data_IF_218798011642
#
_entry.id   IF_218798011642
#
_cell.length_a   1.000
_cell.length_b   1.000
_cell.length_c   1.000
_cell.angle_alpha   90.00
_cell.angle_beta   90.00
_cell.angle_gamma   90.00
#
_symmetry.space_group_name_H-M   'P 1'
#
loop_
_entity.id
_entity.type
_entity.pdbx_description
1 polymer ?
#
# COMPACT_ATOMS: atom_id res chain seq x y z
N UNK A 1 -9.90 -13.93 5.98
CA UNK A 1 -8.98 -14.89 6.18
C UNK A 1 -7.42 -14.23 5.94
N UNK A 2 -6.23 -13.64 6.80
CA UNK A 2 -5.55 -13.07 6.50
C UNK A 2 -4.08 -13.32 5.33
N UNK A 3 -3.85 -12.63 4.54
CA UNK A 3 -3.05 -13.20 3.23
C UNK A 3 -1.39 -13.23 3.61
N UNK A 4 -0.81 -14.46 4.45
CA UNK A 4 0.17 -14.60 4.85
C UNK A 4 1.63 -14.58 3.65
N UNK A 5 1.13 -14.29 2.02
CA UNK A 5 2.23 -13.99 1.22
C UNK A 5 2.36 -12.78 1.65
N UNK A 6 1.53 -11.58 1.54
CA UNK A 6 1.71 -10.09 1.68
C UNK A 6 2.45 -9.51 2.79
N UNK A 7 1.73 -10.76 3.84
CA UNK A 7 2.53 -10.07 5.71
C UNK A 7 3.98 -10.94 5.26
N UNK A 8 4.36 -11.47 4.61
CA UNK A 8 5.86 -12.12 4.11
C UNK A 8 6.44 -11.35 3.67
N UNK A 9 5.90 -11.01 2.64
CA UNK A 9 6.61 -9.64 1.44
C UNK A 9 6.72 -8.53 2.32
N UNK A 10 5.83 -7.65 3.09
CA UNK A 10 5.89 -6.63 3.59
C UNK A 10 6.85 -6.42 4.65
N UNK A 11 7.18 -7.48 5.41
CA UNK A 11 7.98 -8.05 6.44
C UNK A 11 9.73 -8.52 5.81
N UNK A 12 9.88 -8.78 4.54
CA UNK A 12 11.27 -8.57 3.93
C UNK A 12 11.97 -7.27 4.06
N UNK A 13 10.91 -6.04 4.12
CA UNK A 13 11.45 -4.86 3.88
C UNK A 13 11.03 -4.21 5.17
N UNK A 14 11.01 -4.75 6.72
CA UNK A 14 10.98 -4.27 7.82
C UNK A 14 12.44 -3.48 7.66
N UNK A 15 13.79 -3.98 7.75
CA UNK A 15 15.16 -3.24 7.86
C UNK A 15 14.66 -1.70 6.85
N UNK A 16 14.43 -2.01 5.82
CA UNK A 16 14.12 -0.50 4.80
C UNK A 16 13.23 0.15 5.96
N UNK A 17 11.92 -0.21 6.21
CA UNK A 17 11.54 0.80 7.01
C UNK A 17 12.11 1.48 8.41
N UNK A 18 12.62 0.60 9.26
CA UNK A 18 13.46 0.67 10.75
C UNK A 18 14.27 1.97 10.20
N UNK A 19 14.66 2.03 9.26
CA UNK A 19 15.71 2.76 8.53
C UNK A 19 15.10 4.05 8.23
N UNK A 20 14.33 4.29 7.85
CA UNK A 20 13.98 5.82 6.69
C UNK A 20 12.44 6.19 7.23
N UNK A 21 11.91 5.24 8.24
CA UNK A 21 10.44 5.42 8.91
C UNK A 21 10.44 5.35 10.20
N UNK A 22 11.15 5.81 11.03
CA UNK A 22 11.40 5.81 12.62
C UNK A 22 10.74 7.38 13.52
N UNK A 23 9.71 7.69 12.93
CA UNK A 23 9.20 8.59 13.42
C UNK A 23 7.69 8.05 14.29
N UNK A 24 7.24 9.01 15.21
CA UNK A 24 6.07 8.78 15.82
C UNK A 24 4.83 8.47 14.92
N UNK A 25 4.63 8.66 13.93
CA UNK A 25 3.40 8.81 12.77
C UNK A 25 3.43 7.35 11.58
N UNK A 26 4.40 7.11 11.98
CA UNK A 26 4.73 5.75 11.18
C UNK A 26 4.56 4.79 12.30
N UNK A 27 3.65 3.81 12.10
CA UNK A 27 3.93 2.58 12.78
C UNK A 27 3.29 1.17 12.00
N UNK A 28 4.77 0.59 12.45
CA UNK A 28 4.71 -0.81 11.07
C UNK A 28 5.60 -1.97 12.56
N UNK A 29 5.35 -2.91 12.38
CA UNK A 29 5.45 -4.34 12.76
C UNK A 29 4.77 -4.39 14.32
N UNK A 30 4.56 -3.38 15.06
CA UNK A 30 4.16 -3.49 16.26
C UNK A 30 2.98 -2.16 16.61
N UNK A 31 2.03 -2.66 15.84
CA UNK A 31 1.02 -1.69 15.98
C UNK A 31 -0.18 -1.67 17.14
N UNK A 32 -0.06 -0.62 18.02
CA UNK A 32 -1.25 -0.68 19.22
C UNK A 32 -2.54 -1.30 18.97
N UNK A 33 -2.97 -2.15 19.77
CA UNK A 33 -4.60 -2.24 19.35
C UNK A 33 -5.71 -1.17 19.45
N UNK A 34 -5.47 -0.11 20.27
CA UNK A 34 -6.28 0.70 20.48
C UNK A 34 -6.17 1.60 18.53
N UNK A 35 -4.82 1.94 17.91
CA UNK A 35 -4.46 2.36 17.19
C UNK A 35 -5.11 1.56 15.86
N UNK A 36 -5.02 0.33 15.78
CA UNK A 36 -5.90 -0.91 15.02
C UNK A 36 -7.20 -0.75 14.96
N UNK A 37 -7.47 -0.32 16.20
CA UNK A 37 -9.39 -0.46 16.10
C UNK A 37 -10.01 1.44 15.41
N UNK A 38 -9.01 2.20 16.08
CA UNK A 38 -9.47 3.31 15.69
C UNK A 38 -8.76 3.70 14.16
N UNK A 39 -8.25 2.95 13.44
CA UNK A 39 -8.41 2.74 12.27
C UNK A 39 -8.82 2.35 10.69
N UNK A 40 -9.35 0.92 11.98
CA UNK A 40 -10.47 0.11 11.17
C UNK A 40 -12.17 0.73 11.35
N UNK A 41 -12.05 2.00 11.78
CA UNK A 41 -13.48 2.51 12.44
C UNK A 41 -13.31 3.79 11.68
N UNK A 42 -12.13 4.72 11.42
CA UNK A 42 -12.29 5.39 10.27
C UNK A 42 -12.00 5.27 8.76
N UNK A 43 -11.29 4.20 8.88
CA UNK A 43 -11.09 3.74 7.49
C UNK A 43 -12.21 3.09 6.55
N UNK A 44 -12.63 2.01 7.52
CA UNK A 44 -13.61 1.49 7.37
C UNK A 44 -13.23 -0.24 6.79
N UNK A 45 -11.79 -0.42 7.58
CA UNK A 45 -10.92 -1.53 7.26
C UNK A 45 -11.75 -2.73 8.22
N UNK A 46 -11.97 -3.93 7.53
CA UNK A 46 -12.82 -5.27 7.94
C UNK A 46 -11.59 -5.83 9.26
N UNK A 47 -12.13 -6.03 10.07
CA UNK A 47 -11.64 -6.78 11.20
C UNK A 47 -10.69 -8.18 10.48
N UNK A 48 -10.85 -8.70 9.58
CA UNK A 48 -10.62 -9.47 8.95
C UNK A 48 -9.21 -9.83 8.32
N UNK A 49 -8.58 -8.19 8.66
CA UNK A 49 -7.44 -7.82 7.28
C UNK A 49 -6.57 -7.35 8.07
N UNK A 50 -5.36 -7.79 8.39
CA UNK A 50 -4.33 -7.34 9.22
C UNK A 50 -3.45 -5.97 8.95
N UNK A 51 -3.69 -5.38 9.80
CA UNK A 51 -2.69 -3.90 9.38
C UNK A 51 -1.26 -4.25 9.36
N UNK A 52 -1.31 -3.68 8.35
CA UNK A 52 0.39 -3.62 8.04
C UNK A 52 1.34 -2.29 8.57
N UNK A 53 0.93 -1.23 7.87
CA UNK A 53 1.22 -0.15 7.94
C UNK A 53 0.56 0.95 8.42
N UNK A 54 0.66 1.91 9.32
CA UNK A 54 -0.27 3.14 9.14
C UNK A 54 0.52 4.55 9.25
N UNK A 55 0.32 5.49 8.80
CA UNK A 55 0.87 6.67 8.52
C UNK A 55 -0.63 7.51 9.06
N UNK A 56 -0.44 7.92 10.65
CA UNK A 56 -1.22 8.90 10.78
C UNK A 56 -0.52 10.55 10.73
N UNK A 57 -1.67 11.21 9.69
CA UNK A 57 -1.26 12.72 9.44
C UNK A 57 -2.16 13.28 10.23
N UNK A 58 -3.54 12.81 11.03
CA UNK A 58 -4.77 13.91 11.75
C UNK A 58 -3.91 14.56 12.81
N UNK A 59 -4.76 15.67 12.20
CA UNK A 59 -4.30 16.76 13.50
C UNK A 59 -4.96 15.75 15.26
N UNK A 60 -4.15 16.13 16.27
CA UNK A 60 -4.51 15.79 17.40
C UNK A 60 -4.31 13.87 17.67
N UNK A 61 -3.75 13.71 16.40
CA UNK A 61 -3.38 12.03 16.33
C UNK A 61 -4.85 11.34 16.39
N UNK A 62 -5.73 11.86 16.33
CA UNK A 62 -7.57 11.31 15.71
C UNK A 62 -7.10 9.65 14.97
N UNK A 63 -6.30 9.46 14.31
CA UNK A 63 -6.15 8.22 13.29
C UNK A 63 -7.47 8.20 12.34
N UNK A 64 -7.79 9.77 11.86
CA UNK A 64 -8.78 9.51 11.05
C UNK A 64 -8.67 10.29 9.31
N UNK A 65 -7.27 10.38 9.48
CA UNK A 65 -6.54 10.75 8.47
C UNK A 65 -5.40 10.69 7.83
N UNK A 66 -4.60 10.07 6.43
CA UNK A 66 -3.33 9.68 6.63
C UNK A 66 -3.59 8.40 5.45
N UNK A 67 -2.67 7.83 5.83
CA UNK A 67 -2.28 6.12 4.92
C UNK A 67 -2.32 4.96 5.89
N UNK A 68 -2.93 3.93 5.47
CA UNK A 68 -3.04 2.38 6.21
C UNK A 68 -2.78 1.67 4.90
N UNK A 69 -1.96 0.57 5.46
CA UNK A 69 -1.89 -0.81 4.25
C UNK A 69 -2.12 -1.66 5.08
N UNK A 70 -2.92 -2.51 4.46
CA UNK A 70 -3.12 -4.17 4.83
C UNK A 70 -3.05 -4.89 3.94
N UNK A 71 -2.88 -6.38 4.43
CA UNK A 71 -2.77 -7.47 3.73
C UNK A 71 -4.10 -7.77 2.13
N UNK A 72 -4.75 -7.17 2.19
CA UNK A 72 -5.46 -6.73 1.46
C UNK A 72 -5.28 -5.28 0.54
N UNK A 73 -5.22 -4.42 0.74
CA UNK A 73 -5.13 -3.00 0.07
C UNK A 73 -4.45 -2.10 0.86
N UNK A 74 -4.79 -1.04 0.42
CA UNK A 74 -4.26 0.56 0.69
C UNK A 74 -5.85 1.13 0.87
N UNK A 75 -5.29 2.33 1.85
CA UNK A 75 -6.98 3.11 2.61
C UNK A 75 -6.04 4.09 2.72
N UNK A 76 -6.35 5.45 1.66
CA UNK A 76 -5.80 6.71 2.27
C UNK A 76 -7.02 7.83 2.51
N UNK A 77 -6.82 8.56 3.31
CA UNK A 77 -7.53 9.65 3.42
C UNK A 77 -6.78 10.99 3.44
N UNK A 78 -7.13 11.65 2.44
CA UNK A 78 -5.76 13.02 2.45
C UNK A 78 -5.88 13.86 3.30
N UNK A 79 -4.93 14.77 3.44
CA UNK A 79 -5.09 16.10 4.39
C UNK A 79 -5.79 16.56 4.12
N UNK A 80 -7.03 17.51 4.23
CA UNK A 80 -7.73 18.36 4.86
C UNK A 80 -8.87 18.50 3.88
N UNK A 81 -9.05 16.85 3.57
CA UNK A 81 -10.47 16.08 2.46
C UNK A 81 -10.93 15.52 3.39
N UNK A 82 -12.28 15.50 3.02
CA UNK A 82 -13.48 14.87 3.82
C UNK A 82 -13.31 13.62 3.37
N UNK A 83 -13.43 12.45 4.49
CA UNK A 83 -13.84 11.13 4.50
C UNK A 83 -14.70 10.40 3.43
N UNK A 84 -15.35 10.85 2.57
CA UNK A 84 -15.45 11.04 1.10
C UNK A 84 -14.83 11.09 -0.10
N UNK A 85 -13.64 11.68 0.29
CA UNK A 85 -12.65 11.66 -0.36
C UNK A 85 -11.55 10.50 -0.56
N UNK A 86 -12.18 9.59 0.53
CA UNK A 86 -11.16 8.32 0.35
C UNK A 86 -10.70 7.62 -0.97
N UNK A 87 -9.37 7.17 -0.62
CA UNK A 87 -9.17 6.42 -1.61
C UNK A 87 -9.05 4.59 -0.86
N UNK A 88 -9.14 3.93 -2.31
CA UNK A 88 -9.54 2.44 -1.65
C UNK A 88 -9.56 1.30 -2.55
N UNK A 89 -8.19 0.85 -2.27
CA UNK A 89 -8.16 -0.32 -3.48
C UNK A 89 -7.19 -1.61 -3.06
N UNK A 90 -7.90 -3.14 -3.58
CA UNK A 90 -7.17 -4.00 -2.90
C UNK A 90 -6.05 -4.55 -4.17
N UNK A 91 -5.16 -5.07 -3.48
CA UNK A 91 -4.06 -5.57 -4.00
C UNK A 91 -4.23 -6.34 -5.34
N UNK A 92 -5.54 -7.29 -5.58
CA UNK A 92 -5.96 -8.00 -6.48
C UNK A 92 -6.36 -6.84 -7.77
N UNK A 93 -6.62 -6.06 -7.56
CA UNK A 93 -6.74 -5.47 -8.93
C UNK A 93 -5.74 -3.84 -9.40
N UNK A 94 -4.41 -4.47 -8.89
CA UNK A 94 -3.81 -3.75 -9.31
C UNK A 94 -3.08 -4.45 -9.75
N UNK A 95 -2.42 -3.96 -11.57
CA UNK A 95 -1.33 -4.47 -12.25
C UNK A 95 -0.46 -4.42 -12.60
N UNK A 96 -0.23 -3.24 -12.01
CA UNK A 96 1.10 -2.06 -12.41
C UNK A 96 1.37 -1.24 -11.28
N UNK A 97 2.30 -0.61 -10.67
CA UNK A 97 2.58 0.00 -10.02
C UNK A 97 4.32 1.03 -10.40
N UNK A 98 4.31 2.35 -10.41
CA UNK A 98 4.83 3.21 -10.98
C UNK A 98 5.33 4.11 -10.17
N UNK A 99 7.05 4.48 -10.13
CA UNK A 99 6.96 5.88 -9.33
C UNK A 99 7.75 6.62 -10.03
N UNK A 100 7.06 7.95 -10.02
CA UNK A 100 7.65 8.94 -10.79
C UNK A 100 7.30 10.60 -9.94
N UNK A 101 8.20 11.31 -10.14
CA UNK A 101 7.63 12.35 -9.78
C UNK A 101 7.36 13.24 -8.47
N UNK A 102 7.83 11.78 -7.63
CA UNK A 102 7.56 11.89 -6.14
C UNK A 102 5.79 11.32 -5.84
N UNK A 103 5.49 10.41 -6.51
CA UNK A 103 3.91 10.12 -6.40
C UNK A 103 3.82 8.40 -7.28
N UNK A 104 3.57 7.56 -6.50
CA UNK A 104 3.73 6.18 -6.98
C UNK A 104 2.07 6.24 -7.53
N UNK A 105 1.82 5.49 -8.74
CA UNK A 105 0.56 5.69 -9.26
C UNK A 105 0.31 3.92 -9.55
N UNK A 106 -0.14 3.36 -9.05
CA UNK A 106 -1.28 2.30 -8.92
C UNK A 106 -2.46 2.06 -9.65
N UNK A 107 -2.00 1.25 -11.36
CA UNK A 107 -2.60 0.82 -12.10
C UNK A 107 -3.43 -0.23 -12.30
N UNK A 108 -4.71 -0.06 -12.38
CA UNK A 108 -5.75 -1.11 -12.50
C UNK A 108 -5.42 -2.00 -13.62
N UNK A 109 -6.68 -3.01 -14.05
CA UNK A 109 -6.70 -3.66 -14.95
C UNK A 109 -7.83 -3.22 -15.85
N UNK A 110 -6.98 -2.59 -17.22
CA UNK A 110 -7.87 -1.84 -18.33
C UNK A 110 -7.39 -0.85 -18.60
N UNK A 111 -8.09 0.27 -18.19
CA UNK A 111 -7.37 1.18 -19.29
C UNK A 111 -6.11 2.42 -18.05
N UNK A 112 -5.15 2.63 -19.04
CA UNK A 112 -3.54 3.51 -18.40
C UNK A 112 -3.95 5.07 -17.68
N UNK A 113 -5.42 5.48 -18.21
CA UNK A 113 -5.72 6.17 -16.97
C UNK A 113 -6.33 6.08 -15.77
N UNK A 114 -6.59 4.88 -15.82
CA UNK A 114 -7.52 4.60 -14.36
C UNK A 114 -5.99 4.67 -13.31
N UNK A 115 -5.93 5.09 -12.41
CA UNK A 115 -4.99 5.34 -11.59
C UNK A 115 -4.97 5.93 -10.42
N UNK A 116 -4.74 5.12 -9.03
CA UNK A 116 -4.79 5.99 -7.68
C UNK A 116 -3.43 6.15 -7.92
N UNK A 117 -3.22 7.67 -7.63
CA UNK A 117 -1.68 8.43 -7.07
C UNK A 117 -1.45 8.44 -5.49
N UNK A 118 -0.39 7.85 -5.18
CA UNK A 118 -0.21 8.20 -4.21
C UNK A 118 1.11 8.88 -3.57
N UNK A 119 1.71 10.01 -2.70
CA UNK A 119 2.51 11.02 -2.81
C UNK A 119 3.13 9.87 -1.57
N UNK A 120 4.79 10.29 -2.14
CA UNK A 120 5.80 9.48 -1.43
C UNK A 120 6.19 10.31 0.14
N UNK A 121 5.81 11.48 0.10
CA UNK A 121 5.19 11.67 1.45
C UNK A 121 4.83 11.30 2.71
N UNK A 122 3.80 10.18 2.09
CA UNK A 122 3.27 9.04 3.19
C UNK A 122 3.76 7.96 3.64
N UNK A 123 5.29 7.46 3.24
CA UNK A 123 6.25 6.91 3.29
C UNK A 123 7.45 7.43 4.29
N UNK A 124 7.54 8.49 3.77
CA UNK A 124 8.97 9.88 4.70
C UNK A 124 8.73 11.05 4.41
N UNK A 125 9.48 11.29 5.65
CA UNK A 125 9.14 12.63 5.67
C UNK A 125 10.55 13.76 5.13
N UNK A 126 11.27 12.94 4.82
CA UNK A 126 12.55 13.97 4.19
C UNK A 126 12.89 13.38 2.71
N UNK A 127 12.39 14.77 2.06
CA UNK A 127 12.42 15.24 0.68
C UNK A 127 13.46 14.97 -0.24
N UNK A 128 14.63 14.92 0.50
CA UNK A 128 16.03 14.33 0.38
C UNK A 128 16.06 12.52 -0.52
N UNK A 129 15.33 11.96 0.75
CA UNK A 129 14.93 10.75 0.11
C UNK A 129 13.69 9.79 -0.75
N UNK A 130 12.91 10.86 -0.82
CA UNK A 130 11.97 10.34 -1.62
C UNK A 130 12.22 9.57 -3.05
N UNK A 131 13.16 10.09 -3.72
CA UNK A 131 13.30 9.03 -4.98
C UNK A 131 13.86 7.66 -4.26
N UNK A 132 15.09 7.46 -3.47
CA UNK A 132 15.03 6.39 -3.48
C UNK A 132 13.77 5.32 -2.18
N UNK A 133 12.89 6.05 -1.56
CA UNK A 133 11.71 5.50 -0.63
C UNK A 133 10.47 4.86 -2.18
N UNK A 134 10.76 5.67 -2.77
CA UNK A 134 9.39 6.03 -3.97
C UNK A 134 10.01 4.57 -4.55
N UNK A 135 11.60 4.45 -5.10
CA UNK A 135 11.57 3.16 -6.27
C UNK A 135 11.34 1.99 -5.17
N UNK A 136 12.08 1.83 -4.09
CA UNK A 136 11.92 0.78 -2.99
C UNK A 136 10.20 0.25 -2.59
N UNK A 137 9.44 1.20 -2.47
CA UNK A 137 8.04 1.19 -2.30
C UNK A 137 7.32 0.85 -3.58
N UNK A 138 7.55 0.83 -4.78
CA UNK A 138 7.18 0.81 -5.98
C UNK A 138 7.30 -0.86 -6.43
N UNK A 139 8.92 -0.96 -5.86
CA UNK A 139 9.18 -2.56 -5.96
C UNK A 139 8.22 -3.36 -4.88
N UNK A 140 8.11 -3.03 -3.72
CA UNK A 140 7.08 -3.70 -3.12
C UNK A 140 6.11 -4.16 -3.58
N UNK A 141 5.44 -2.96 -3.63
CA UNK A 141 4.04 -2.45 -4.14
C UNK A 141 3.67 -3.84 -5.49
N UNK A 142 4.84 -3.66 -6.42
CA UNK A 142 4.56 -4.30 -7.38
C UNK A 142 4.90 -5.77 -7.00
N UNK A 143 5.75 -6.43 -5.80
CA UNK A 143 5.80 -7.57 -5.68
C UNK A 143 4.08 -8.07 -4.94
N UNK A 144 4.04 -7.51 -4.01
CA UNK A 144 2.70 -7.54 -3.20
C UNK A 144 1.60 -7.52 -4.33
N UNK A 145 1.13 -6.94 -5.06
CA UNK A 145 0.32 -7.09 -6.20
C UNK A 145 0.25 -8.26 -7.19
N UNK A 146 1.64 -8.62 -7.52
CA UNK A 146 1.85 -9.49 -8.29
C UNK A 146 1.82 -11.39 -7.85
N UNK A 147 1.38 -11.37 -6.58
CA UNK A 147 1.10 -12.49 -5.37
C UNK A 147 -0.08 -12.68 -5.36
N UNK A 148 -0.78 -11.88 -5.86
CA UNK A 148 -2.50 -11.59 -5.68
C UNK A 148 -3.05 -12.05 -6.77
N UNK A 149 -2.05 -12.08 -8.03
CA UNK A 149 -2.83 -12.54 -9.06
C UNK A 149 -2.50 -14.39 -9.79
N UNK A 150 -4.03 -14.33 -9.97
CA UNK A 150 -4.20 -15.79 -10.27
C UNK A 150 -3.46 -16.60 -10.95
N UNK A 151 -2.49 -17.58 -10.43
CA UNK A 151 -1.04 -18.17 -11.17
C UNK A 151 -1.44 -17.85 -12.54
N UNK A 152 -0.96 -17.21 -13.82
CA UNK A 152 -1.07 -17.37 -15.27
C UNK A 152 -1.05 -18.62 -15.43
N UNK A 153 -2.25 -18.76 -16.13
CA UNK A 153 -1.77 -20.46 -16.47
C UNK A 153 -1.12 -20.86 -17.62
N UNK A 154 0.16 -21.04 -17.15
CA UNK A 154 1.69 -22.29 -17.81
C UNK A 154 0.89 -22.35 -19.46
N UNK A 155 0.00 -23.04 -19.20
CA UNK A 155 -1.03 -23.46 -20.26
C UNK A 155 -1.35 -22.60 -21.47
N UNK A 156 -2.16 -21.67 -20.68
CA UNK A 156 -1.98 -20.35 -21.64
C UNK A 156 -1.03 -19.70 -22.21
N UNK A 157 0.20 -19.86 -21.48
CA UNK A 157 1.68 -19.27 -22.40
C UNK A 157 1.78 -20.13 -23.35
N UNK A 158 2.33 -21.89 -22.88
CA UNK A 158 2.40 -22.42 -23.74
C UNK A 158 0.80 -22.24 -25.06
N UNK A 159 0.25 -22.62 -25.27
CA UNK A 159 -0.79 -22.13 -26.00
C UNK A 159 -0.62 -21.07 -27.11
N UNK A 160 -0.25 -19.97 -26.68
CA UNK A 160 0.19 -18.67 -27.43
C UNK A 160 1.19 -18.85 -28.01
N UNK A 161 2.42 -19.68 -27.21
CA UNK A 161 3.70 -19.39 -27.97
C UNK A 161 3.95 -20.84 -29.18
N UNK A 162 2.71 -21.57 -29.26
CA UNK A 162 2.55 -22.76 -30.56
C UNK A 162 1.83 -22.09 -31.30
N UNK A 163 1.10 -21.13 -30.99
CA UNK A 163 -0.05 -20.09 -32.22
C UNK A 163 0.89 -19.16 -33.30
N UNK A 164 2.10 -18.92 -32.70
CA UNK A 164 3.29 -18.74 -33.63
C UNK A 164 3.84 -19.29 -34.46
#
# INVERSE_FOLDING_TARGET
MVNRTIVSIFNEYKGFWNKYTNEYDFMYVKIPNDTKNAVRQNFGISFNEEILFVRDTSFWSSKNQGLVITDNGIYCIPDNNSPEEKIEFGWKDVSKVKFRDWVLFFYGYGNEEDYCPIHVSYFCKKEELYDKIGNKCAEMFLRIANSTQPEKDVTSQVWELIRQ
#
